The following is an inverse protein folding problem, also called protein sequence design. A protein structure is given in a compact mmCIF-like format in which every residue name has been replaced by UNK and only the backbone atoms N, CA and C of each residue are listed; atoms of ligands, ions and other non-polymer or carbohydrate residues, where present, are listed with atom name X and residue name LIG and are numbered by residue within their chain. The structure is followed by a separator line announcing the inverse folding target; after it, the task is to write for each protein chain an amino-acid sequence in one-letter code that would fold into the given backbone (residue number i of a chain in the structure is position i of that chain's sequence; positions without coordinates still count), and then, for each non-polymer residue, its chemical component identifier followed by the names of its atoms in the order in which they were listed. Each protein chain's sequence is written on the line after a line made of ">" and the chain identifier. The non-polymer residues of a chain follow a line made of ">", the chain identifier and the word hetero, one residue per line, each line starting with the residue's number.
data_IF_012241745568
#
_entry.id   IF_012241745568
#
_cell.length_a   1.000
_cell.length_b   1.000
_cell.length_c   1.000
_cell.angle_alpha   90.00
_cell.angle_beta   90.00
_cell.angle_gamma   90.00
#
_symmetry.space_group_name_H-M   'P 1'
#
loop_
_entity.id
_entity.type
_entity.pdbx_description
1 polymer ?
#
# COMPACT_ATOMS: atom_id res chain seq x y z
N UNK A 1 3.56 -6.97 -67.89
CA UNK A 1 2.75 -5.67 -66.66
C UNK A 1 2.74 -6.59 -65.82
N UNK A 2 3.81 -6.54 -64.55
CA UNK A 2 3.39 -7.41 -63.58
C UNK A 2 2.35 -6.96 -62.16
N UNK A 3 1.44 -7.31 -61.84
CA UNK A 3 0.66 -7.08 -61.20
C UNK A 3 1.35 -7.70 -59.40
N UNK A 4 0.86 -6.54 -58.47
CA UNK A 4 1.56 -6.95 -57.08
C UNK A 4 0.53 -7.81 -56.55
N UNK A 5 1.26 -8.69 -55.75
CA UNK A 5 0.68 -9.04 -54.02
C UNK A 5 0.04 -8.01 -53.70
N UNK A 6 -0.91 -8.01 -52.65
CA UNK A 6 -1.32 -7.44 -51.77
C UNK A 6 -1.89 -8.22 -51.06
N UNK A 7 -1.55 -8.93 -49.96
CA UNK A 7 -1.11 -9.84 -48.28
C UNK A 7 -1.75 -8.42 -47.25
N UNK A 8 -3.77 -8.97 -47.40
CA UNK A 8 -4.46 -8.42 -46.61
C UNK A 8 -3.80 -8.93 -44.95
N UNK A 9 -2.83 -7.41 -44.38
CA UNK A 9 -2.42 -7.96 -43.02
C UNK A 9 -4.12 -8.31 -42.03
N UNK A 10 -4.28 -8.96 -41.44
CA UNK A 10 -5.23 -8.82 -40.18
C UNK A 10 -4.95 -7.38 -39.12
N UNK A 11 -5.79 -6.52 -39.50
CA UNK A 11 -5.70 -5.21 -38.25
C UNK A 11 -5.33 -5.63 -36.66
N UNK A 12 -4.06 -5.43 -36.82
CA UNK A 12 -3.75 -5.13 -35.31
C UNK A 12 -4.33 -4.52 -34.84
N UNK A 13 -5.16 -5.44 -33.85
CA UNK A 13 -5.78 -5.38 -32.33
C UNK A 13 -5.17 -4.28 -31.95
N UNK A 14 -4.99 -2.66 -32.18
CA UNK A 14 -4.72 -1.25 -31.22
C UNK A 14 -5.47 -2.16 -29.81
N UNK A 15 -4.71 -2.46 -28.78
CA UNK A 15 -5.32 -2.64 -27.17
C UNK A 15 -5.47 -0.68 -26.96
N UNK A 16 -6.74 -0.67 -26.80
CA UNK A 16 -7.44 0.90 -26.41
C UNK A 16 -6.78 0.63 -24.75
N UNK A 17 -6.03 1.32 -24.67
CA UNK A 17 -5.24 1.55 -23.32
C UNK A 17 -6.76 2.56 -22.71
N UNK A 18 -6.71 1.46 -21.85
CA UNK A 18 -7.96 1.92 -21.08
C UNK A 18 -7.43 3.39 -20.01
N UNK A 19 -7.82 4.87 -20.21
CA UNK A 19 -7.72 5.95 -20.03
C UNK A 19 -8.38 6.14 -18.89
N UNK A 20 -7.67 5.25 -17.77
CA UNK A 20 -8.37 5.08 -16.42
C UNK A 20 -8.19 6.26 -16.10
N UNK A 21 -9.29 7.32 -16.07
CA UNK A 21 -9.08 8.53 -15.50
C UNK A 21 -8.97 8.34 -13.61
N UNK A 22 -7.71 8.66 -13.19
CA UNK A 22 -7.26 8.88 -11.78
C UNK A 22 -8.21 9.23 -11.15
N UNK A 23 -9.72 9.41 -10.85
CA UNK A 23 -9.93 9.84 -9.73
C UNK A 23 -9.26 10.07 -8.66
N UNK A 24 -8.81 11.72 -8.66
CA UNK A 24 -7.88 12.11 -7.44
C UNK A 24 -8.67 12.63 -6.56
N UNK A 25 -9.10 12.14 -5.52
CA UNK A 25 -10.08 12.87 -4.27
C UNK A 25 -9.31 13.32 -3.96
N UNK A 26 -9.45 14.83 -3.57
CA UNK A 26 -8.43 15.93 -2.62
C UNK A 26 -9.42 15.78 -1.48
N UNK A 27 -8.48 16.04 -0.38
CA UNK A 27 -9.02 16.01 0.88
C UNK A 27 -9.10 18.09 1.20
N UNK A 28 -9.62 18.39 1.34
CA UNK A 28 -9.39 19.55 2.50
C UNK A 28 -8.46 19.98 3.91
N UNK A 29 -7.80 20.09 4.16
CA UNK A 29 -7.50 20.89 5.58
C UNK A 29 -8.36 20.05 6.53
N UNK A 30 -9.55 21.06 6.58
CA UNK A 30 -10.73 20.54 7.53
C UNK A 30 -10.75 19.26 7.60
N UNK A 31 -10.06 18.08 7.45
CA UNK A 31 -10.68 16.40 7.30
C UNK A 31 -9.56 16.53 8.60
N UNK A 32 -8.36 16.74 8.79
CA UNK A 32 -7.65 16.67 9.75
C UNK A 32 -7.67 17.09 10.90
N UNK A 33 -8.81 18.23 10.92
CA UNK A 33 -9.04 19.18 12.21
C UNK A 33 -9.99 17.87 12.62
N UNK A 34 -10.87 17.72 11.69
CA UNK A 34 -12.33 17.24 12.30
C UNK A 34 -12.44 15.37 12.63
N UNK A 35 -10.90 14.89 12.26
CA UNK A 35 -10.35 13.36 12.89
C UNK A 35 -9.15 13.88 13.45
N UNK A 36 -8.89 14.82 14.47
CA UNK A 36 -8.19 15.01 15.42
C UNK A 36 -6.79 14.34 14.97
N UNK A 37 -6.83 14.65 13.39
CA UNK A 37 -5.26 13.96 12.75
C UNK A 37 -3.86 14.82 13.52
N UNK A 38 -3.28 15.41 14.00
CA UNK A 38 -2.08 16.33 14.10
C UNK A 38 -0.60 15.97 13.61
N UNK A 39 -0.21 14.51 13.31
CA UNK A 39 1.02 14.12 12.69
C UNK A 39 0.54 12.48 11.65
N UNK A 40 0.51 13.07 10.70
CA UNK A 40 -0.21 11.57 9.97
C UNK A 40 0.88 10.23 10.29
N UNK A 41 2.28 10.99 10.08
CA UNK A 41 3.46 9.43 10.31
C UNK A 41 3.38 9.03 11.19
N UNK A 42 2.74 9.86 12.68
CA UNK A 42 2.82 8.91 13.86
C UNK A 42 1.35 8.32 14.06
N UNK A 43 0.27 8.37 13.42
CA UNK A 43 -1.09 8.32 13.53
C UNK A 43 -1.03 6.52 13.57
N UNK A 44 -1.43 6.01 14.33
CA UNK A 44 -0.93 4.54 14.50
C UNK A 44 -2.70 3.47 13.34
N UNK A 45 -3.72 4.52 13.44
CA UNK A 45 -4.59 4.23 12.07
C UNK A 45 -4.25 4.52 10.87
N UNK A 46 -3.37 5.26 10.73
CA UNK A 46 -2.99 4.83 9.33
C UNK A 46 -1.88 4.38 8.97
N UNK A 47 -0.63 4.06 10.03
CA UNK A 47 0.47 3.07 9.57
C UNK A 47 -0.11 1.50 9.85
N UNK A 48 -1.32 1.31 10.44
CA UNK A 48 -2.52 0.21 10.30
C UNK A 48 -2.61 0.05 8.52
N UNK A 49 -2.75 0.79 8.06
CA UNK A 49 -3.35 0.36 6.27
C UNK A 49 -2.53 0.19 5.69
N UNK A 50 -1.33 0.18 6.25
CA UNK A 50 -0.10 -0.54 5.24
C UNK A 50 0.50 -1.71 5.64
N UNK A 51 -0.34 -2.42 6.54
CA UNK A 51 -0.54 -3.93 6.79
C UNK A 51 -0.21 -5.04 6.09
N UNK A 52 -1.38 -4.68 5.31
CA UNK A 52 -1.95 -5.83 4.20
C UNK A 52 -1.68 -4.70 3.07
N UNK A 53 -1.21 -3.58 2.59
CA UNK A 53 -0.57 -2.94 1.58
C UNK A 53 0.49 -2.15 1.42
N UNK A 54 1.51 -2.64 0.91
CA UNK A 54 2.81 -2.36 1.04
C UNK A 54 2.75 -1.08 0.56
N UNK A 55 3.42 -0.10 1.68
CA UNK A 55 3.90 1.89 0.57
C UNK A 55 4.68 1.95 -0.69
N UNK A 56 4.43 2.40 -1.52
CA UNK A 56 5.30 2.88 -2.37
C UNK A 56 7.06 3.56 -1.87
N UNK A 57 7.63 4.10 -2.68
CA UNK A 57 8.76 4.07 -2.38
C UNK A 57 8.43 5.87 -2.33
N UNK A 58 7.62 6.67 -3.12
CA UNK A 58 7.12 8.11 -2.90
C UNK A 58 6.07 8.36 -1.62
N UNK A 59 5.51 7.37 -1.05
CA UNK A 59 5.03 7.48 -0.14
C UNK A 59 6.09 7.57 1.56
N UNK A 60 6.75 6.39 0.92
CA UNK A 60 7.99 6.01 2.36
C UNK A 60 8.88 7.77 2.12
N UNK A 61 8.62 7.87 1.14
CA UNK A 61 9.48 9.43 1.24
C UNK A 61 8.96 10.50 1.92
N UNK A 62 7.69 10.10 1.61
CA UNK A 62 6.78 11.91 1.85
C UNK A 62 6.38 11.31 3.75
N UNK A 63 6.68 10.32 4.03
CA UNK A 63 6.69 9.73 5.36
C UNK A 63 7.91 10.19 6.17
N UNK A 64 9.27 10.21 5.37
CA UNK A 64 10.03 10.58 6.14
C UNK A 64 10.43 12.22 6.02
N UNK A 65 9.84 12.68 4.88
CA UNK A 65 10.02 14.15 4.96
C UNK A 65 8.93 15.16 6.43
N UNK A 66 7.86 14.16 6.09
CA UNK A 66 7.08 13.96 7.64
C UNK A 66 7.46 14.09 8.56
N UNK A 67 8.12 13.16 9.05
CA UNK A 67 9.13 12.67 10.07
C UNK A 67 10.29 14.17 10.57
N UNK A 68 10.61 14.07 8.99
CA UNK A 68 11.77 15.46 9.61
C UNK A 68 11.46 16.45 9.39
N UNK A 69 10.30 16.62 9.48
CA UNK A 69 9.48 18.15 9.79
C UNK A 69 9.46 18.23 11.26
N UNK A 70 8.84 16.79 12.10
CA UNK A 70 8.63 16.69 13.64
C UNK A 70 9.83 16.97 14.41
N UNK A 71 10.80 16.19 13.86
CA UNK A 71 12.34 16.46 14.51
C UNK A 71 12.62 17.75 14.56
N UNK A 72 12.92 18.88 13.24
CA UNK A 72 12.53 20.39 13.46
C UNK A 72 11.61 20.82 14.49
N UNK A 73 10.11 20.53 14.69
CA UNK A 73 9.50 21.64 15.46
C UNK A 73 9.85 21.13 16.79
N UNK A 74 10.98 19.64 17.34
CA UNK A 74 11.09 19.77 18.84
C UNK A 74 12.54 20.18 18.85
N UNK A 75 13.23 20.39 17.59
CA UNK A 75 14.66 21.21 17.97
C UNK A 75 14.05 22.82 17.97
N UNK A 76 13.20 23.52 17.39
CA UNK A 76 12.82 24.60 17.74
C UNK A 76 12.30 25.12 19.06
N UNK A 77 11.45 24.05 19.39
CA UNK A 77 10.65 24.34 20.63
C UNK A 77 11.94 24.16 21.70
N UNK A 78 12.97 23.14 21.53
CA UNK A 78 13.78 23.10 22.83
C UNK A 78 14.62 23.99 22.48
N UNK A 79 15.32 24.84 21.33
CA UNK A 79 16.05 25.98 21.79
C UNK A 79 14.75 27.36 22.30
N UNK A 80 13.40 26.84 21.91
CA UNK A 80 13.08 28.30 22.27
C UNK A 80 12.50 28.19 23.79
N UNK A 81 13.07 26.76 24.54
CA UNK A 81 13.14 26.62 25.79
C UNK A 81 13.71 27.13 26.53
N UNK A 82 15.18 26.67 25.59
CA UNK A 82 16.43 27.35 26.54
C UNK A 82 16.89 28.93 26.13
N UNK A 83 16.49 29.70 24.99
CA UNK A 83 16.61 31.19 25.13
C UNK A 83 15.88 31.96 26.22
N UNK A 84 14.98 31.39 26.91
CA UNK A 84 14.14 32.24 27.83
C UNK A 84 14.79 32.15 28.97
N UNK A 85 15.36 31.22 29.61
CA UNK A 85 16.48 30.77 30.85
C UNK A 85 17.78 31.64 30.62
N UNK A 86 18.36 31.53 29.44
CA UNK A 86 19.26 32.17 28.82
C UNK A 86 19.46 33.89 29.43
N UNK A 87 18.76 34.01 28.05
CA UNK A 87 18.25 35.85 28.79
C UNK A 87 17.88 35.79 30.16
N UNK A 88 17.35 35.36 30.73
CA UNK A 88 16.76 35.46 32.34
C UNK A 88 18.16 35.50 33.35
N UNK A 89 19.04 34.43 33.18
CA UNK A 89 20.62 34.99 33.69
C UNK A 89 21.13 35.66 33.19
N UNK A 90 21.61 36.32 31.66
CA UNK A 90 22.28 37.42 31.41
C UNK A 90 21.59 38.79 31.91
N UNK A 91 19.87 38.91 32.20
CA UNK A 91 19.76 40.28 33.05
C UNK A 91 19.63 39.82 34.56
N UNK A 92 20.02 39.00 35.22
CA UNK A 92 20.30 38.73 36.54
C UNK A 92 21.81 39.00 36.98
N UNK A 93 23.23 38.93 35.81
CA UNK A 93 23.75 39.23 35.63
C UNK A 93 24.14 40.83 35.69
N UNK A 94 23.21 41.15 34.61
CA UNK A 94 23.47 42.89 34.53
C UNK A 94 22.44 43.65 35.82
N UNK A 95 21.74 42.62 36.45
CA UNK A 95 21.29 43.72 37.96
C UNK A 95 22.78 43.42 38.79
N UNK A 96 23.15 42.62 38.97
CA UNK A 96 24.14 42.61 40.00
C UNK A 96 25.35 43.14 39.38
N UNK A 97 26.40 43.27 38.58
CA UNK A 97 26.87 44.09 38.20
C UNK A 97 26.86 45.42 37.86
N UNK A 98 25.58 45.57 38.24
CA UNK A 98 25.10 47.23 37.86
C UNK A 98 26.20 48.34 38.98
N UNK A 99 25.56 47.51 40.20
CA UNK A 99 26.25 48.32 41.54
C UNK A 99 28.01 48.08 41.61
N UNK A 100 28.76 47.14 40.90
CA UNK A 100 29.97 47.28 41.32
C UNK A 100 30.57 48.11 39.73
N UNK A 101 30.15 48.02 38.61
CA UNK A 101 30.58 49.10 37.57
C UNK A 101 30.38 50.34 37.43
N UNK A 102 28.93 50.83 38.49
CA UNK A 102 28.86 52.28 38.44
C UNK A 102 29.50 52.82 39.85
N UNK A 103 29.28 52.04 41.04
CA UNK A 103 29.18 52.92 42.63
C UNK A 103 31.21 52.02 42.47
N UNK A 104 31.86 51.03 42.17
CA UNK A 104 33.04 51.05 42.16
C UNK A 104 33.73 51.42 41.47
N UNK A 105 33.59 51.85 39.90
CA UNK A 105 34.05 51.91 38.98
C UNK A 105 35.03 51.05 38.02
N UNK A 106 34.61 49.39 38.38
CA UNK A 106 34.70 48.44 38.08
C UNK A 106 35.07 48.49 36.62
N UNK A 107 36.20 48.69 35.71
CA UNK A 107 36.39 48.63 34.41
C UNK A 107 36.21 47.15 33.76
N UNK A 108 35.94 46.34 34.54
CA UNK A 108 36.22 44.63 34.35
C UNK A 108 34.34 44.58 34.46
N UNK A 109 33.95 45.34 35.08
CA UNK A 109 32.46 44.89 34.95
C UNK A 109 31.56 45.67 34.12
N UNK A 110 32.00 46.91 33.67
CA UNK A 110 31.60 48.12 33.07
C UNK A 110 31.35 46.97 31.54
N UNK A 111 33.16 46.40 31.29
CA UNK A 111 33.25 45.20 29.85
C UNK A 111 32.49 44.33 29.97
N UNK A 112 31.81 43.83 31.04
CA UNK A 112 31.42 42.92 30.99
C UNK A 112 29.68 42.99 30.70
N UNK A 113 29.42 44.05 31.89
CA UNK A 113 27.99 44.86 31.24
C UNK A 113 27.63 45.02 30.15
N UNK A 114 28.91 45.28 29.05
CA UNK A 114 28.33 45.45 27.60
C UNK A 114 28.24 44.20 26.55
N UNK A 115 29.12 43.20 27.19
CA UNK A 115 29.16 42.01 26.39
C UNK A 115 27.24 41.27 27.06
N UNK A 116 26.86 40.99 28.22
CA UNK A 116 25.70 40.92 28.48
C UNK A 116 24.75 41.76 27.63
N UNK A 117 24.79 42.58 27.72
CA UNK A 117 23.89 43.63 26.62
C UNK A 117 24.06 42.94 25.49
N UNK A 118 25.04 42.95 24.92
CA UNK A 118 25.12 42.37 23.28
C UNK A 118 24.29 41.41 22.93
N UNK A 119 24.48 40.28 24.15
CA UNK A 119 24.20 38.56 24.09
C UNK A 119 22.73 38.95 24.10
N UNK A 120 21.96 39.61 24.94
CA UNK A 120 20.24 40.04 24.84
C UNK A 120 20.01 40.46 24.25
N UNK A 121 20.72 41.30 23.59
CA UNK A 121 19.87 42.00 22.16
C UNK A 121 20.29 40.43 20.96
N UNK A 122 21.20 40.21 21.03
CA UNK A 122 21.40 38.70 20.02
C UNK A 122 19.97 37.51 20.10
N UNK A 123 19.89 37.06 21.90
CA UNK A 123 18.80 36.44 21.83
C UNK A 123 17.64 36.56 21.93
N UNK A 124 17.14 38.16 22.33
CA UNK A 124 16.08 38.65 21.30
C UNK A 124 15.59 38.54 19.78
N UNK A 125 16.62 38.49 18.87
CA UNK A 125 16.66 38.26 17.64
C UNK A 125 16.55 36.97 16.84
N UNK A 126 16.98 36.44 18.15
CA UNK A 126 17.17 34.46 18.09
C UNK A 126 15.44 34.33 18.12
N UNK A 127 15.11 34.67 19.14
CA UNK A 127 14.03 34.76 19.84
C UNK A 127 12.92 34.46 18.91
N UNK A 128 13.00 36.34 18.40
CA UNK A 128 11.82 36.75 17.14
C UNK A 128 11.91 35.34 15.48
N UNK A 129 13.42 35.24 15.75
CA UNK A 129 13.89 34.37 14.58
C UNK A 129 12.92 32.76 14.54
N UNK A 130 13.35 32.14 15.89
CA UNK A 130 12.47 30.64 15.98
C UNK A 130 11.42 30.64 16.15
N UNK A 131 10.20 31.93 16.15
CA UNK A 131 8.85 32.02 16.41
C UNK A 131 8.80 32.06 14.71
N UNK A 132 9.66 32.85 13.62
CA UNK A 132 9.06 32.27 12.47
C UNK A 132 9.61 31.48 11.92
N UNK A 133 10.22 30.80 12.49
CA UNK A 133 10.57 29.55 11.98
C UNK A 133 9.76 28.19 12.80
N UNK A 134 8.85 28.44 13.60
CA UNK A 134 8.19 28.15 14.33
C UNK A 134 6.89 27.95 13.66
N UNK A 135 6.20 29.14 12.83
CA UNK A 135 5.34 29.54 12.02
C UNK A 135 5.04 29.03 10.78
N UNK A 136 6.28 29.19 9.80
CA UNK A 136 6.72 28.44 8.73
C UNK A 136 6.68 27.25 8.97
N UNK A 137 7.26 26.53 9.87
CA UNK A 137 7.23 24.78 9.88
C UNK A 137 6.35 24.60 10.12
N UNK A 138 5.26 25.29 10.93
CA UNK A 138 3.21 24.83 11.15
C UNK A 138 2.56 24.75 9.92
N UNK A 139 3.25 25.57 8.94
CA UNK A 139 2.00 25.75 7.61
C UNK A 139 2.80 24.63 7.01
N UNK A 140 4.16 24.18 6.86
CA UNK A 140 4.86 23.49 6.24
C UNK A 140 4.34 21.97 6.45
N UNK A 141 4.24 21.74 7.90
CA UNK A 141 3.46 20.35 8.46
C UNK A 141 2.23 20.49 8.29
N UNK A 142 1.25 20.92 8.12
CA UNK A 142 0.20 21.30 7.52
C UNK A 142 -0.02 20.80 6.24
N UNK A 143 0.62 21.17 5.36
CA UNK A 143 0.60 20.99 4.20
C UNK A 143 1.54 19.56 3.79
N UNK A 144 2.18 19.02 4.63
CA UNK A 144 2.76 18.05 4.59
C UNK A 144 2.07 16.76 4.70
N UNK A 145 1.65 17.07 5.83
CA UNK A 145 0.40 16.31 6.38
C UNK A 145 -1.08 16.13 5.43
N UNK A 146 -1.51 16.86 4.96
CA UNK A 146 -2.74 16.67 3.63
C UNK A 146 -2.01 15.98 2.52
N UNK A 147 -1.04 16.45 2.38
CA UNK A 147 -0.22 16.14 0.83
C UNK A 147 0.10 14.27 1.07
N UNK A 148 0.70 13.98 2.51
CA UNK A 148 0.68 12.58 2.87
C UNK A 148 -0.86 12.04 2.93
N UNK A 149 -1.76 12.80 3.76
CA UNK A 149 -3.06 11.81 3.41
C UNK A 149 -3.62 11.62 2.43
N UNK A 150 -3.53 12.37 0.95
CA UNK A 150 -4.36 12.39 -0.30
C UNK A 150 -3.85 11.45 -0.68
N UNK A 151 -2.28 11.38 -0.59
CA UNK A 151 -1.21 11.00 -1.63
C UNK A 151 -1.40 9.14 -1.10
N UNK A 152 -1.37 9.08 0.08
CA UNK A 152 -1.60 7.39 0.80
C UNK A 152 -3.58 6.83 0.62
N UNK A 153 -4.24 7.50 0.98
CA UNK A 153 -6.01 7.21 0.28
C UNK A 153 -5.81 7.23 -0.59
N UNK A 154 -5.69 7.98 -2.12
CA UNK A 154 -5.70 7.61 -3.31
C UNK A 154 -5.12 6.63 -4.04
N UNK A 155 -3.71 6.22 -3.08
CA UNK A 155 -3.13 4.84 -3.45
C UNK A 155 -3.74 3.72 -3.09
N UNK A 156 -4.13 3.96 -1.13
CA UNK A 156 -5.18 2.78 -0.60
C UNK A 156 -6.66 1.84 -2.00
N UNK A 157 -7.21 3.26 -2.14
CA UNK A 157 -8.11 2.86 -2.82
C UNK A 157 -8.06 2.45 -4.43
N UNK A 158 -7.05 2.56 -5.09
CA UNK A 158 -6.05 2.32 -6.37
C UNK A 158 -5.98 1.08 -6.07
N UNK A 159 -5.10 0.58 -5.05
CA UNK A 159 -4.75 -1.04 -4.65
C UNK A 159 -6.32 -1.80 -4.98
N UNK A 160 -6.98 -1.26 -4.34
CA UNK A 160 -8.73 -2.02 -3.74
C UNK A 160 -9.22 -2.03 -4.56
N UNK A 161 -9.05 -1.21 -5.47
CA UNK A 161 -9.84 -1.00 -6.55
C UNK A 161 -9.16 -2.18 -7.51
N UNK A 162 -7.61 -2.25 -8.02
CA UNK A 162 -7.87 -3.53 -8.96
C UNK A 162 -7.79 -5.05 -8.09
N UNK A 163 -7.11 -5.11 -6.80
CA UNK A 163 -7.64 -6.00 -6.05
C UNK A 163 -9.03 -6.56 -6.59
N UNK A 164 -9.88 -5.94 -6.15
CA UNK A 164 -11.25 -6.12 -6.39
C UNK A 164 -11.93 -6.86 -7.98
N UNK A 165 -10.95 -5.80 -9.01
CA UNK A 165 -11.53 -6.56 -10.36
C UNK A 165 -10.85 -7.66 -10.45
N UNK A 166 -9.51 -8.08 -10.15
CA UNK A 166 -9.33 -9.34 -10.45
C UNK A 166 -9.82 -10.15 -9.42
N UNK A 167 -10.06 -10.10 -8.44
CA UNK A 167 -11.43 -10.87 -7.94
C UNK A 167 -12.53 -11.18 -8.35
N UNK A 168 -13.01 -10.24 -9.29
CA UNK A 168 -14.53 -10.37 -9.66
C UNK A 168 -13.73 -11.37 -11.40
N UNK A 169 -12.82 -11.06 -12.00
CA UNK A 169 -12.47 -11.74 -13.03
C UNK A 169 -12.26 -13.20 -12.37
N UNK A 170 -11.39 -13.81 -11.37
CA UNK A 170 -11.04 -14.98 -10.91
C UNK A 170 -12.27 -15.44 -10.75
N UNK A 171 -13.44 -15.32 -10.00
CA UNK A 171 -14.92 -15.43 -9.57
C UNK A 171 -15.72 -15.68 -11.20
N UNK A 172 -15.67 -15.47 -11.85
CA UNK A 172 -16.01 -15.54 -13.74
C UNK A 172 -15.07 -16.59 -14.36
N UNK A 173 -13.96 -16.63 -13.93
CA UNK A 173 -13.14 -18.01 -14.36
C UNK A 173 -13.34 -19.34 -14.00
N UNK A 174 -13.67 -18.95 -12.55
CA UNK A 174 -14.26 -20.09 -11.65
C UNK A 174 -15.69 -20.49 -11.69
N UNK A 175 -16.42 -19.93 -12.40
CA UNK A 175 -18.15 -19.83 -13.21
C UNK A 175 -17.81 -20.64 -14.03
N UNK A 176 -16.66 -20.49 -14.87
CA UNK A 176 -16.69 -21.34 -16.46
C UNK A 176 -16.02 -22.79 -16.09
N UNK A 177 -15.23 -22.58 -15.27
CA UNK A 177 -14.33 -23.86 -14.69
C UNK A 177 -15.46 -24.90 -14.31
N UNK A 178 -16.64 -24.30 -13.33
CA UNK A 178 -17.82 -25.24 -12.63
C UNK A 178 -18.27 -25.97 -13.86
N UNK A 179 -19.07 -24.73 -15.01
CA UNK A 179 -19.78 -25.29 -15.73
C UNK A 179 -19.13 -26.53 -17.31
N UNK A 180 -17.89 -26.12 -17.45
CA UNK A 180 -17.27 -26.92 -18.01
C UNK A 180 -16.84 -28.46 -17.20
N UNK A 181 -16.50 -28.65 -16.11
CA UNK A 181 -16.66 -29.78 -15.35
C UNK A 181 -18.52 -30.08 -15.33
N UNK A 182 -19.10 -29.92 -14.75
CA UNK A 182 -19.95 -30.67 -15.37
C UNK A 182 -20.41 -31.26 -17.05
N UNK A 183 -20.33 -30.19 -17.92
CA UNK A 183 -20.42 -31.00 -19.39
C UNK A 183 -19.56 -31.72 -19.54
N UNK A 184 -17.93 -31.99 -18.69
CA UNK A 184 -17.56 -33.33 -19.02
C UNK A 184 -17.88 -34.36 -18.15
N UNK A 185 -18.64 -34.03 -16.63
CA UNK A 185 -19.22 -35.29 -16.06
C UNK A 185 -20.39 -35.55 -16.73
N UNK A 186 -21.11 -35.27 -17.50
CA UNK A 186 -22.08 -36.12 -18.17
C UNK A 186 -22.15 -35.99 -19.57
N UNK A 187 -20.70 -35.92 -19.97
CA UNK A 187 -19.79 -36.83 -21.64
C UNK A 187 -19.09 -37.70 -20.73
N UNK A 188 -18.64 -38.32 -19.51
CA UNK A 188 -18.25 -38.86 -18.60
C UNK A 188 -19.61 -40.06 -18.97
N UNK A 189 -20.49 -39.79 -18.12
CA UNK A 189 -21.94 -40.39 -17.43
C UNK A 189 -22.21 -41.22 -18.76
N UNK A 190 -22.38 -39.97 -19.84
CA UNK A 190 -22.91 -41.06 -21.15
C UNK A 190 -22.26 -42.14 -21.67
N UNK A 191 -20.50 -41.95 -21.68
CA UNK A 191 -19.49 -42.72 -22.04
C UNK A 191 -19.45 -44.39 -21.43
N UNK A 192 -20.00 -43.94 -19.83
CA UNK A 192 -20.30 -45.18 -18.85
C UNK A 192 -21.35 -46.03 -19.45
N UNK A 193 -20.82 -46.75 -20.23
CA UNK A 193 -21.90 -47.84 -20.83
C UNK A 193 -21.35 -49.05 -19.48
N UNK A 194 -22.80 -49.73 -19.26
CA UNK A 194 -22.40 -50.54 -18.19
C UNK A 194 -21.82 -52.14 -19.22
N UNK A 195 -20.73 -51.80 -18.70
CA UNK A 195 -19.91 -53.39 -19.77
C UNK A 195 -19.98 -54.33 -18.36
N UNK A 196 -20.43 -54.12 -18.05
CA UNK A 196 -20.98 -55.91 -17.02
C UNK A 196 -21.89 -56.14 -18.04
N UNK A 197 -23.25 -55.72 -17.90
CA UNK A 197 -24.38 -56.39 -18.53
C UNK A 197 -24.18 -56.02 -19.99
N UNK A 198 -23.13 -55.40 -20.78
CA UNK A 198 -23.05 -55.27 -21.95
C UNK A 198 -21.82 -56.78 -22.29
N UNK A 199 -21.10 -57.05 -21.49
CA UNK A 199 -20.43 -58.22 -21.40
C UNK A 199 -21.21 -59.64 -21.22
N UNK A 200 -21.92 -59.54 -20.45
CA UNK A 200 -22.62 -60.32 -19.95
C UNK A 200 -23.60 -61.27 -21.10
N UNK A 201 -24.48 -59.85 -21.72
CA UNK A 201 -25.31 -59.71 -23.01
C UNK A 201 -24.47 -60.49 -24.32
N UNK A 202 -23.09 -59.86 -24.27
CA UNK A 202 -22.32 -60.59 -25.30
C UNK A 202 -21.66 -62.04 -25.19
N UNK A 203 -21.24 -62.09 -24.28
CA UNK A 203 -20.94 -63.36 -23.56
C UNK A 203 -22.67 -64.45 -24.18
N UNK A 204 -23.48 -64.47 -23.83
CA UNK A 204 -24.79 -64.95 -24.12
C UNK A 204 -24.98 -65.27 -25.34
N UNK A 205 -24.55 -64.21 -26.10
CA UNK A 205 -25.02 -64.18 -27.79
C UNK A 205 -23.75 -65.05 -28.88
N UNK A 206 -22.30 -64.92 -28.11
CA UNK A 206 -21.69 -65.85 -28.80
C UNK A 206 -20.67 -66.35 -28.43
N UNK A 207 -21.40 -66.49 -27.04
CA UNK A 207 -20.17 -67.88 -26.43
C UNK A 207 -19.04 -67.00 -25.83
N UNK A 208 -18.64 -67.99 -24.52
CA UNK A 208 -17.24 -67.34 -24.08
C UNK A 208 -15.85 -67.20 -24.87
N UNK A 209 -15.78 -68.02 -25.45
CA UNK A 209 -14.43 -68.64 -26.08
C UNK A 209 -13.75 -67.22 -27.05
N UNK A 210 -15.40 -67.25 -28.15
CA UNK A 210 -15.26 -65.95 -29.52
C UNK A 210 -15.15 -64.55 -28.50
N UNK A 211 -15.74 -63.99 -27.12
CA UNK A 211 -15.89 -63.02 -26.30
C UNK A 211 -14.41 -62.56 -26.02
N UNK A 212 -13.62 -63.77 -25.57
CA UNK A 212 -12.50 -63.33 -25.66
C UNK A 212 -11.17 -62.69 -26.38
N UNK A 213 -11.18 -63.53 -27.38
CA UNK A 213 -10.66 -63.49 -28.71
C UNK A 213 -10.40 -62.04 -28.52
N UNK A 214 -11.78 -61.46 -29.22
CA UNK A 214 -12.37 -60.18 -29.65
C UNK A 214 -11.30 -59.27 -28.42
N UNK A 215 -12.14 -59.81 -26.78
CA UNK A 215 -11.57 -58.60 -25.76
C UNK A 215 -10.02 -59.13 -26.15
N UNK A 216 -9.05 -59.68 -26.41
CA UNK A 216 -7.80 -59.42 -26.79
C UNK A 216 -6.94 -59.06 -27.87
N UNK A 217 -8.01 -58.98 -29.26
CA UNK A 217 -8.01 -58.33 -29.89
C UNK A 217 -8.14 -56.58 -29.88
N UNK A 218 -9.00 -56.31 -28.90
CA UNK A 218 -9.23 -55.23 -29.07
C UNK A 218 -8.53 -54.46 -27.70
N UNK A 219 -7.80 -55.01 -27.09
CA UNK A 219 -7.19 -54.71 -25.58
C UNK A 219 -8.00 -54.19 -24.74
N UNK A 220 -9.38 -54.73 -24.84
CA UNK A 220 -9.91 -54.53 -23.72
C UNK A 220 -10.15 -55.65 -22.39
N UNK A 221 -8.89 -56.70 -22.25
CA UNK A 221 -9.12 -57.41 -21.40
C UNK A 221 -8.44 -56.93 -19.72
N UNK A 222 -8.92 -55.22 -19.59
CA UNK A 222 -8.41 -54.34 -18.16
C UNK A 222 -9.96 -53.96 -18.42
N UNK A 223 -10.61 -53.75 -19.11
CA UNK A 223 -11.74 -52.66 -18.33
C UNK A 223 -12.58 -52.79 -17.67
N UNK A 224 -12.53 -54.32 -16.50
CA UNK A 224 -13.41 -54.76 -15.73
C UNK A 224 -13.18 -54.25 -14.74
N UNK A 225 -12.17 -53.41 -14.13
CA UNK A 225 -11.61 -52.86 -13.08
C UNK A 225 -11.78 -51.62 -12.59
N UNK A 226 -11.62 -50.71 -13.95
CA UNK A 226 -12.15 -49.05 -13.50
C UNK A 226 -13.58 -48.81 -13.20
N UNK A 227 -14.40 -49.83 -13.41
CA UNK A 227 -15.92 -49.13 -12.99
C UNK A 227 -16.55 -49.21 -11.34
N UNK A 228 -15.07 -49.84 -10.75
CA UNK A 228 -16.01 -49.81 -8.94
C UNK A 228 -15.33 -48.59 -8.62
N UNK A 229 -13.99 -48.07 -8.75
CA UNK A 229 -13.46 -47.23 -7.80
C UNK A 229 -13.61 -45.81 -7.80
N UNK A 230 -14.54 -45.23 -8.04
CA UNK A 230 -15.09 -44.13 -8.01
C UNK A 230 -16.37 -43.80 -7.22
N UNK A 231 -16.12 -44.74 -5.61
CA UNK A 231 -17.10 -44.38 -4.29
C UNK A 231 -15.89 -43.98 -3.06
N UNK A 232 -14.94 -43.80 -3.38
CA UNK A 232 -14.47 -43.35 -2.48
C UNK A 232 -13.40 -42.36 -2.36
N UNK A 233 -14.26 -41.25 -1.62
CA UNK A 233 -13.54 -40.20 -0.44
C UNK A 233 -14.59 -38.94 -0.75
N UNK A 234 -15.65 -39.07 -0.04
CA UNK A 234 -15.83 -37.78 1.19
C UNK A 234 -16.92 -38.55 2.15
N UNK A 235 -15.76 -38.32 3.19
CA UNK A 235 -16.04 -38.09 4.56
C UNK A 235 -14.85 -38.06 5.47
N UNK A 236 -14.81 -36.42 5.14
CA UNK A 236 -14.05 -35.75 6.59
C UNK A 236 -13.87 -34.48 6.35
#
# INVERSE_FOLDING_TARGET
>A
MRLFWKKQSPETVEKEQDNEKKINVEFDSSILRKNNITRLSIDERWTKLFVAIKMTPELEKAEQEMNELIKEEAMLKNEQDNLEPQKRKLMNEILNLTKEAFENSNDAAKKRLKECKKEIERINSRIDGVLEDIEKLDDRLKKANIDLLNNSINYIFSELKSKNERALEIKNELKELEQRQKSLQAELETIKVDWTQYAVDLTNLIGTDPVKEFEEAYKLEGLKDETVDASADESN
#
